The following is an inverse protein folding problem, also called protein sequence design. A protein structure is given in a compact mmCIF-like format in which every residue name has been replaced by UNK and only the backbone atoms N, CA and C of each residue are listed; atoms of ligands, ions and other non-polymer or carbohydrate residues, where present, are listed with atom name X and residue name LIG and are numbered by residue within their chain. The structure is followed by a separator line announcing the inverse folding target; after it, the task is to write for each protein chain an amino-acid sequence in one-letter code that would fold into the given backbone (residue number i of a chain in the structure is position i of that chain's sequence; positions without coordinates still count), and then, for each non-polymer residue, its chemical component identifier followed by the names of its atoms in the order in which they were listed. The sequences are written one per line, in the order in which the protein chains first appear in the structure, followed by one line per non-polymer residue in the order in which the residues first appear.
data_IF_521802962334
#
_entry.id   IF_521802962334
#
_cell.length_a   1.000
_cell.length_b   1.000
_cell.length_c   1.000
_cell.angle_alpha   90.00
_cell.angle_beta   90.00
_cell.angle_gamma   90.00
#
_symmetry.space_group_name_H-M   'P 1'
#
loop_
_entity.id
_entity.type
_entity.pdbx_description
1 polymer ?
#
# COMPACT_ATOMS: atom_id res chain seq x y z
N UNK A 1 21.54 12.09 -5.89
CA UNK A 1 20.65 12.62 -4.12
C UNK A 1 20.73 11.47 -3.21
N UNK A 2 21.56 11.76 -2.24
CA UNK A 2 21.62 11.14 -1.05
C UNK A 2 20.45 10.48 -0.30
N UNK A 3 20.01 9.06 -0.05
CA UNK A 3 18.94 8.89 0.84
C UNK A 3 18.72 9.97 2.10
N UNK A 4 18.13 10.56 2.08
CA UNK A 4 17.45 11.08 3.52
C UNK A 4 16.94 10.42 4.85
N UNK A 5 17.77 11.01 6.49
CA UNK A 5 17.53 10.04 7.15
C UNK A 5 16.00 11.03 7.78
N UNK A 6 15.21 10.25 7.82
CA UNK A 6 13.73 11.17 8.04
C UNK A 6 13.63 11.40 9.29
N UNK A 7 13.87 12.54 10.01
CA UNK A 7 13.46 12.65 11.84
C UNK A 7 12.46 12.36 12.56
N UNK A 8 12.95 11.34 13.46
CA UNK A 8 12.12 10.77 14.57
C UNK A 8 11.19 10.75 14.91
N UNK A 9 10.40 12.10 14.86
CA UNK A 9 9.12 12.94 15.29
C UNK A 9 8.33 12.35 13.90
N UNK A 10 9.00 12.30 12.82
CA UNK A 10 8.00 12.32 11.43
C UNK A 10 7.86 10.48 10.97
N UNK A 11 9.17 9.49 11.78
CA UNK A 11 8.82 8.43 11.98
C UNK A 11 7.90 7.59 12.85
N UNK A 12 7.91 8.52 13.82
CA UNK A 12 6.99 8.16 14.89
C UNK A 12 5.40 8.30 14.43
N UNK A 13 5.00 9.18 13.43
CA UNK A 13 3.86 9.50 12.83
C UNK A 13 3.70 8.49 12.02
N UNK A 14 4.93 8.20 10.97
CA UNK A 14 4.26 7.50 10.12
C UNK A 14 4.63 5.80 10.60
N UNK A 15 4.79 5.36 11.66
CA UNK A 15 4.55 3.98 12.33
C UNK A 15 3.92 3.94 13.53
N UNK A 16 3.09 5.06 13.62
CA UNK A 16 1.86 5.54 14.42
C UNK A 16 0.78 4.00 13.92
N UNK A 17 -0.05 3.64 14.59
CA UNK A 17 -1.33 2.24 14.64
C UNK A 17 -2.09 2.26 13.81
N UNK A 18 -2.49 3.96 13.84
CA UNK A 18 -3.42 4.88 12.82
C UNK A 18 -3.00 4.65 11.90
N UNK A 19 -1.61 5.07 11.28
CA UNK A 19 -1.34 5.39 9.85
C UNK A 19 -0.95 3.58 9.09
N UNK A 20 -0.09 2.85 9.88
CA UNK A 20 -0.20 1.48 9.92
C UNK A 20 -1.63 1.03 9.09
N UNK A 21 -2.52 0.87 10.30
CA UNK A 21 -3.82 -0.12 10.26
C UNK A 21 -4.57 0.70 8.49
N UNK A 22 -4.75 2.49 8.98
CA UNK A 22 -5.60 2.97 7.65
C UNK A 22 -4.89 2.43 6.34
N UNK A 23 -3.41 2.44 5.97
CA UNK A 23 -2.82 2.14 4.48
C UNK A 23 -2.90 0.44 4.42
N UNK A 24 -2.55 -0.23 5.65
CA UNK A 24 -2.93 -1.78 5.26
C UNK A 24 -4.44 -2.43 4.95
N UNK A 25 -5.33 -1.67 5.39
CA UNK A 25 -7.13 -1.64 5.31
C UNK A 25 -7.13 -1.09 3.52
N UNK A 26 -6.89 0.12 3.47
CA UNK A 26 -6.75 0.81 2.34
C UNK A 26 -6.42 0.17 1.00
N UNK A 27 -5.64 -0.86 0.83
CA UNK A 27 -5.01 -1.55 -0.01
C UNK A 27 -5.98 -3.22 0.18
N UNK A 28 -6.13 -3.50 1.21
CA UNK A 28 -7.14 -4.65 1.26
C UNK A 28 -8.09 -4.57 0.90
N UNK A 29 -9.16 -3.61 1.31
CA UNK A 29 -10.60 -3.20 0.47
C UNK A 29 -10.67 -3.25 -0.76
N UNK A 30 -9.72 -3.05 -1.53
CA UNK A 30 -9.19 -2.53 -2.88
C UNK A 30 -8.82 -3.86 -3.69
N UNK A 31 -8.14 -4.39 -2.88
CA UNK A 31 -7.62 -6.25 -3.51
C UNK A 31 -8.69 -7.03 -3.56
N UNK A 32 -9.59 -6.92 -2.60
CA UNK A 32 -10.79 -8.41 -2.02
C UNK A 32 -12.27 -7.57 -2.93
N UNK A 33 -12.67 -6.35 -3.08
CA UNK A 33 -13.78 -5.91 -3.05
C UNK A 33 -14.24 -7.05 -4.33
N UNK A 34 -13.47 -7.20 -5.61
CA UNK A 34 -14.31 -7.82 -6.88
C UNK A 34 -14.03 -9.14 -6.36
N UNK A 35 -13.32 -9.75 -5.00
CA UNK A 35 -13.14 -11.28 -5.35
C UNK A 35 -14.65 -11.56 -4.64
N UNK A 36 -15.12 -12.53 -5.63
CA UNK A 36 -16.54 -13.50 -5.41
C UNK A 36 -16.57 -13.75 -3.67
N UNK A 37 -15.39 -14.48 -3.31
CA UNK A 37 -15.31 -15.26 -1.76
C UNK A 37 -15.43 -14.31 -0.91
N UNK A 38 -15.13 -13.00 -1.26
CA UNK A 38 -15.69 -11.80 -0.36
C UNK A 38 -16.90 -11.66 -0.35
N UNK A 39 -17.46 -11.57 -1.31
CA UNK A 39 -18.93 -11.85 -1.15
C UNK A 39 -19.93 -10.62 -0.72
N UNK A 40 -21.17 -10.59 -1.09
CA UNK A 40 -21.66 -9.23 -0.19
C UNK A 40 -21.45 -9.41 1.18
N UNK A 41 -21.38 -10.67 1.92
CA UNK A 41 -21.09 -10.27 3.17
C UNK A 41 -20.30 -9.41 4.12
N UNK A 42 -19.09 -9.36 3.24
CA UNK A 42 -18.01 -8.50 3.41
C UNK A 42 -17.93 -7.31 2.78
N UNK A 43 -18.69 -6.92 1.74
CA UNK A 43 -18.78 -5.89 1.10
C UNK A 43 -19.69 -5.10 2.54
N UNK A 44 -21.24 -5.32 2.84
CA UNK A 44 -22.39 -5.38 3.51
C UNK A 44 -21.36 -4.76 4.76
N UNK A 45 -20.26 -5.61 5.13
CA UNK A 45 -19.71 -4.95 6.09
C UNK A 45 -18.56 -3.82 6.56
N UNK A 46 -17.79 -3.51 5.32
CA UNK A 46 -17.28 -2.89 4.77
C UNK A 46 -18.33 -0.84 4.87
N UNK A 47 -19.40 -1.21 4.12
CA UNK A 47 -20.42 -0.49 4.40
C UNK A 47 -20.93 0.32 5.59
N UNK A 48 -21.31 -0.80 6.58
CA UNK A 48 -21.42 -0.73 8.03
C UNK A 48 -19.92 0.31 8.42
N UNK A 49 -19.29 -0.13 8.53
CA UNK A 49 -17.71 0.51 8.90
C UNK A 49 -17.32 2.11 8.06
N UNK A 50 -18.39 2.03 7.39
CA UNK A 50 -18.13 3.41 6.48
C UNK A 50 -16.56 2.97 5.73
N UNK A 51 -16.38 1.78 5.67
CA UNK A 51 -15.07 1.40 4.38
C UNK A 51 -14.96 0.73 3.57
N UNK A 52 -16.56 1.20 2.68
CA UNK A 52 -16.70 0.74 1.35
C UNK A 52 -16.14 1.39 0.87
N UNK A 53 -15.94 0.71 -0.84
CA UNK A 53 -15.40 1.11 -2.07
C UNK A 53 -16.14 2.17 -2.74
N UNK A 54 -16.41 3.31 -3.11
CA UNK A 54 -17.30 4.31 -3.67
C UNK A 54 -17.40 3.19 -5.19
N UNK A 55 -18.49 2.91 -5.32
CA UNK A 55 -18.79 1.89 -6.30
C UNK A 55 -18.08 0.96 -6.69
N UNK A 56 -17.80 0.38 -7.49
CA UNK A 56 -16.90 -0.80 -8.44
C UNK A 56 -15.87 -0.06 -9.03
N UNK A 57 -15.18 0.63 -7.79
CA UNK A 57 -13.89 1.10 -8.30
C UNK A 57 -12.39 0.20 -7.64
N UNK A 58 -12.88 -1.41 -8.04
CA UNK A 58 -11.87 -2.23 -7.75
C UNK A 58 -10.89 -1.85 -8.71
N UNK A 59 -9.29 -2.25 -8.33
CA UNK A 59 -8.28 -2.21 -9.51
C UNK A 59 -8.49 -3.03 -10.95
N UNK A 60 -9.33 -4.49 -10.30
CA UNK A 60 -8.98 -5.68 -10.53
C UNK A 60 -10.85 -6.03 -10.79
N UNK A 61 -11.10 -6.63 -11.85
CA UNK A 61 -12.36 -7.25 -11.88
C UNK A 61 -11.94 -8.90 -11.37
N UNK A 62 -13.65 -9.48 -11.08
CA UNK A 62 -13.88 -10.82 -10.58
C UNK A 62 -13.02 -11.94 -11.05
N UNK A 63 -12.45 -11.74 -12.55
CA UNK A 63 -11.41 -12.85 -13.29
C UNK A 63 -10.40 -12.23 -13.11
N UNK A 64 -9.75 -11.30 -12.51
CA UNK A 64 -8.24 -10.64 -11.80
C UNK A 64 -8.02 -9.47 -13.64
N UNK A 65 -8.91 -9.44 -14.01
CA UNK A 65 -8.04 -8.13 -15.11
C UNK A 65 -8.25 -7.39 -14.90
N UNK A 66 -7.29 -6.18 -15.64
CA UNK A 66 -7.02 -4.66 -14.94
C UNK A 66 -8.32 -4.02 -15.63
N UNK A 67 -9.06 -3.16 -14.37
CA UNK A 67 -10.08 -2.09 -15.22
C UNK A 67 -9.19 -1.05 -14.89
N UNK A 68 -9.01 -0.29 -16.11
CA UNK A 68 -8.31 0.93 -16.93
C UNK A 68 -9.82 1.99 -16.65
N UNK A 69 -11.05 2.12 -16.61
CA UNK A 69 -11.71 2.83 -16.81
C UNK A 69 -12.72 3.23 -15.21
N UNK A 70 -12.19 3.02 -14.24
CA UNK A 70 -13.41 2.74 -13.13
C UNK A 70 -12.69 3.27 -12.21
N UNK A 71 -11.64 4.39 -12.55
CA UNK A 71 -11.24 5.35 -12.00
C UNK A 71 -10.35 5.03 -10.31
N UNK A 72 -10.60 3.81 -10.40
CA UNK A 72 -9.71 2.86 -9.24
C UNK A 72 -8.17 3.60 -9.30
N UNK A 73 -7.44 3.89 -10.25
CA UNK A 73 -5.88 4.01 -10.05
C UNK A 73 -6.34 5.56 -10.17
N UNK A 74 -7.05 6.82 -10.04
CA UNK A 74 -6.83 8.23 -9.27
C UNK A 74 -7.12 7.90 -7.66
N UNK A 75 -7.70 6.79 -7.28
CA UNK A 75 -8.33 6.72 -6.09
C UNK A 75 -6.51 6.22 -5.13
N UNK A 76 -5.59 5.67 -6.39
CA UNK A 76 -4.16 5.37 -5.65
C UNK A 76 -3.19 6.64 -5.86
N UNK A 77 -3.47 7.27 -6.83
CA UNK A 77 -2.53 8.31 -7.40
C UNK A 77 -3.13 9.20 -6.15
N UNK A 78 -4.62 9.76 -5.73
CA UNK A 78 -4.31 10.53 -5.43
C UNK A 78 -4.69 9.78 -3.68
N UNK A 79 -4.64 9.11 -2.96
CA UNK A 79 -4.16 8.60 -1.57
C UNK A 79 -2.59 9.06 -1.38
N UNK A 80 -2.29 8.44 -2.09
CA UNK A 80 -0.49 8.34 -2.53
C UNK A 80 -0.53 10.11 -2.10
N UNK A 81 -0.58 10.83 -2.65
CA UNK A 81 -0.09 12.17 -2.39
C UNK A 81 -0.91 13.02 -1.34
N UNK A 82 -1.69 12.66 -1.04
CA UNK A 82 -2.55 12.85 0.59
C UNK A 82 -1.33 12.64 2.14
N UNK A 83 -0.93 11.25 1.61
CA UNK A 83 -0.19 10.55 2.35
C UNK A 83 1.31 11.78 2.18
N UNK A 84 2.21 11.92 0.66
CA UNK A 84 2.89 12.86 0.42
C UNK A 84 2.63 14.31 1.22
N UNK A 85 1.17 14.88 1.65
CA UNK A 85 1.12 16.19 1.83
C UNK A 85 1.54 16.06 3.28
N UNK A 86 0.69 14.76 3.76
CA UNK A 86 0.75 14.85 5.15
C UNK A 86 2.24 14.69 5.84
N UNK A 87 3.04 14.05 5.44
CA UNK A 87 4.17 13.99 5.32
C UNK A 87 5.05 14.79 5.67
N UNK A 88 4.90 15.60 4.20
CA UNK A 88 5.51 17.42 4.13
C UNK A 88 5.26 18.16 5.07
N UNK A 89 3.80 18.25 5.76
CA UNK A 89 3.32 18.85 6.76
C UNK A 89 4.05 18.49 8.19
N UNK A 90 4.43 17.28 8.49
CA UNK A 90 5.16 16.92 9.32
C UNK A 90 6.84 17.31 9.47
N UNK A 91 7.12 17.15 8.20
CA UNK A 91 8.74 17.59 8.39
C UNK A 91 8.64 19.40 8.10
N UNK A 92 8.12 19.60 7.38
CA UNK A 92 7.68 21.10 7.68
C UNK A 92 7.81 21.86 9.82
N UNK A 93 6.68 20.93 10.16
CA UNK A 93 6.31 21.53 11.19
C UNK A 93 8.28 20.92 12.41
N UNK A 94 8.56 19.65 11.79
CA UNK A 94 10.26 19.43 12.72
C UNK A 94 11.26 20.38 11.80
N UNK A 95 10.90 21.31 11.52
CA UNK A 95 11.86 22.73 10.21
C UNK A 95 12.50 22.18 9.47
N UNK A 96 12.35 21.18 8.61
CA UNK A 96 12.71 20.22 7.94
C UNK A 96 12.75 20.20 6.17
N UNK A 97 13.05 20.37 5.32
CA UNK A 97 12.12 20.52 3.64
C UNK A 97 11.52 19.19 3.40
N UNK A 98 10.68 19.13 2.56
CA UNK A 98 10.13 17.72 1.99
C UNK A 98 10.88 16.82 1.22
N UNK A 99 10.82 15.68 1.16
CA UNK A 99 11.60 14.37 1.26
C UNK A 99 11.36 15.09 -0.53
N UNK A 100 12.62 14.90 -1.31
CA UNK A 100 12.95 14.59 -2.55
C UNK A 100 12.42 13.68 -2.93
N UNK A 101 12.29 13.64 -4.26
CA UNK A 101 11.32 12.50 -5.27
C UNK A 101 12.44 12.20 -6.43
N UNK A 102 12.42 11.08 -6.94
CA UNK A 102 13.10 10.22 -8.22
C UNK A 102 12.47 11.21 -9.55
N UNK A 103 13.09 11.85 -10.00
CA UNK A 103 12.84 12.02 -11.67
C UNK A 103 13.14 11.18 -12.36
N UNK A 104 13.88 9.71 -11.86
CA UNK A 104 13.91 8.75 -13.14
C UNK A 104 14.18 7.81 -11.85
N UNK A 105 13.70 6.60 -12.09
CA UNK A 105 14.09 5.06 -11.16
C UNK A 105 15.78 5.04 -11.09
N UNK A 106 15.94 4.55 -9.63
CA UNK A 106 17.91 4.28 -9.99
C UNK A 106 17.98 3.47 -10.34
N UNK A 107 19.40 3.90 -11.37
CA UNK A 107 19.66 2.43 -12.15
C UNK A 107 20.47 1.49 -11.09
N UNK A 108 20.79 0.47 -11.64
CA UNK A 108 21.75 -0.41 -10.85
C UNK A 108 23.22 0.02 -10.60
N UNK A 109 23.16 -0.32 -9.82
CA UNK A 109 24.73 0.49 -9.15
C UNK A 109 24.74 1.62 -8.53
N UNK A 110 23.97 2.35 -8.55
CA UNK A 110 23.13 3.59 -8.11
C UNK A 110 23.45 3.31 -6.81
N UNK A 111 24.74 4.32 -6.39
CA UNK A 111 25.27 4.60 -5.08
C UNK A 111 24.39 5.28 -3.70
N UNK A 112 23.34 6.11 -4.59
CA UNK A 112 22.88 6.55 -3.69
C UNK A 112 21.51 6.31 -3.12
N UNK A 113 21.06 4.83 -3.59
CA UNK A 113 19.61 4.26 -3.54
C UNK A 113 20.17 2.75 -4.06
N UNK A 114 21.34 2.28 -3.15
CA UNK A 114 21.71 0.65 -3.76
C UNK A 114 20.47 -0.02 -3.04
N UNK A 115 20.55 -0.80 -4.26
CA UNK A 115 19.63 -2.13 -4.36
C UNK A 115 19.66 -3.29 -3.18
N UNK A 116 19.19 -3.24 -1.70
CA UNK A 116 19.67 -4.54 -1.14
C UNK A 116 20.04 -6.08 -1.74
N UNK A 117 20.58 -6.35 -1.08
CA UNK A 117 20.79 -7.74 -1.45
C UNK A 117 20.02 -8.45 -0.98
N UNK A 118 19.49 -10.04 -1.93
CA UNK A 118 18.47 -10.70 -1.97
C UNK A 118 18.38 -11.61 -0.86
N UNK A 119 17.60 -11.92 -0.03
CA UNK A 119 18.04 -13.10 1.02
C UNK A 119 16.96 -14.44 0.87
N UNK A 120 17.55 -15.45 1.44
CA UNK A 120 16.68 -16.65 1.42
C UNK A 120 14.98 -16.14 2.18
N UNK A 121 14.08 -16.43 1.16
CA UNK A 121 12.43 -15.85 1.96
C UNK A 121 12.08 -17.47 3.09
N UNK A 122 12.28 -17.28 4.10
CA UNK A 122 11.74 -18.43 5.10
C UNK A 122 10.76 -18.13 6.28
N UNK A 123 9.00 -17.87 5.81
CA UNK A 123 8.36 -17.08 6.40
C UNK A 123 7.73 -18.64 6.84
N UNK A 124 7.18 -19.18 8.12
CA UNK A 124 6.97 -20.37 9.02
C UNK A 124 5.47 -20.05 8.51
N UNK A 125 4.96 -19.27 8.15
CA UNK A 125 3.31 -19.94 7.82
C UNK A 125 3.39 -19.95 6.42
N UNK A 126 4.14 -20.24 5.72
CA UNK A 126 4.42 -20.47 4.27
C UNK A 126 4.88 -22.17 4.10
N UNK A 127 4.41 -22.74 3.14
CA UNK A 127 5.14 -24.23 2.45
C UNK A 127 6.71 -23.70 1.87
N UNK A 128 7.22 -25.32 1.86
CA UNK A 128 8.63 -24.82 1.35
C UNK A 128 9.26 -24.50 0.13
N UNK A 129 8.27 -24.67 -0.28
CA UNK A 129 8.18 -24.70 -2.37
C UNK A 129 7.66 -23.21 -2.13
N UNK A 130 6.88 -22.64 -1.52
CA UNK A 130 6.28 -20.80 -1.76
C UNK A 130 7.91 -20.73 -1.23
N UNK A 131 8.08 -20.64 0.42
CA UNK A 131 9.70 -19.96 0.12
C UNK A 131 10.60 -20.02 -0.75
N UNK A 132 10.80 -21.36 -0.94
CA UNK A 132 11.73 -21.48 -2.34
C UNK A 132 11.34 -21.01 -3.41
N UNK A 133 10.11 -20.61 -4.07
CA UNK A 133 9.63 -19.92 -5.24
C UNK A 133 9.73 -18.50 -4.98
N UNK A 134 9.30 -17.85 -3.85
CA UNK A 134 9.80 -16.54 -3.04
C UNK A 134 11.06 -15.73 -3.52
N UNK A 135 11.96 -16.80 -2.87
CA UNK A 135 13.47 -17.04 -2.59
C UNK A 135 13.71 -16.75 -4.36
N UNK A 136 13.38 -17.10 -5.42
CA UNK A 136 13.80 -17.12 -6.56
C UNK A 136 13.57 -16.00 -7.58
N UNK A 137 12.28 -15.55 -6.79
CA UNK A 137 11.28 -14.31 -7.26
C UNK A 137 12.12 -13.28 -6.67
N UNK A 138 12.94 -12.91 -5.53
CA UNK A 138 13.18 -12.35 -5.11
C UNK A 138 15.03 -11.99 -5.54
N UNK A 139 16.13 -12.61 -5.69
CA UNK A 139 16.87 -12.62 -6.60
C UNK A 139 16.63 -12.60 -8.17
N UNK A 140 15.52 -12.89 -8.59
CA UNK A 140 14.71 -12.06 -9.71
C UNK A 140 14.72 -10.41 -10.01
N UNK A 141 13.97 -10.37 -9.18
CA UNK A 141 13.24 -8.97 -9.35
C UNK A 141 14.04 -7.69 -8.68
N UNK A 142 15.56 -7.82 -8.06
CA UNK A 142 16.45 -7.27 -7.25
C UNK A 142 17.96 -7.37 -8.72
N UNK A 143 17.45 -8.48 -9.70
CA UNK A 143 18.96 -8.40 -10.29
C UNK A 143 18.54 -6.93 -11.42
N UNK A 144 19.76 -6.56 -12.02
CA UNK A 144 20.15 -5.49 -13.05
C UNK A 144 19.25 -5.92 -14.69
N UNK A 145 19.41 -7.41 -14.69
CA UNK A 145 18.47 -8.14 -15.71
C UNK A 145 17.03 -7.28 -15.70
N UNK A 146 16.12 -7.97 -14.47
CA UNK A 146 14.89 -7.39 -14.45
C UNK A 146 14.55 -6.12 -14.24
N UNK A 147 15.61 -5.10 -14.25
CA UNK A 147 15.76 -3.26 -14.25
C UNK A 147 15.84 -3.69 -15.79
N UNK A 148 16.52 -3.78 -16.36
CA UNK A 148 17.10 -3.92 -18.05
C UNK A 148 15.45 -3.74 -18.90
N UNK A 149 15.07 -5.37 -18.58
CA UNK A 149 14.42 -5.79 -19.26
C UNK A 149 12.64 -5.46 -19.33
N UNK A 150 12.25 -4.95 -17.66
CA UNK A 150 10.83 -4.65 -17.21
C UNK A 150 10.69 -3.64 -17.01
N UNK A 151 11.43 -2.87 -15.36
CA UNK A 151 11.41 -1.31 -15.06
C UNK A 151 11.34 -0.36 -16.02
N UNK A 152 12.90 -0.62 -16.69
CA UNK A 152 12.92 0.53 -17.96
C UNK A 152 12.68 0.60 -18.63
N UNK A 153 11.48 -0.18 -19.53
CA UNK A 153 11.00 -0.33 -20.61
C UNK A 153 8.87 0.38 -19.96
N UNK A 154 9.05 -0.41 -18.43
CA UNK A 154 7.85 0.31 -17.47
C UNK A 154 7.76 1.53 -17.83
N UNK A 155 8.47 2.11 -16.80
CA UNK A 155 9.09 3.48 -17.22
C UNK A 155 9.42 4.64 -18.24
N UNK A 156 10.13 3.92 -19.55
CA UNK A 156 9.37 4.26 -20.58
C UNK A 156 8.04 4.61 -20.85
N UNK A 157 7.32 3.41 -20.61
CA UNK A 157 6.03 3.58 -21.39
C UNK A 157 5.25 4.66 -20.33
N UNK A 158 5.40 4.70 -18.85
CA UNK A 158 4.24 5.10 -18.51
C UNK A 158 4.58 6.90 -18.50
N UNK A 159 6.22 7.04 -18.69
CA UNK A 159 6.51 8.40 -18.95
C UNK A 159 6.39 8.97 -20.26
N UNK A 160 6.35 8.36 -21.43
CA UNK A 160 6.12 8.54 -22.78
C UNK A 160 4.85 9.30 -22.76
N UNK A 161 5.10 10.71 -23.63
CA UNK A 161 3.98 12.12 -23.91
C UNK A 161 2.87 11.31 -24.81
N UNK A 162 2.99 9.79 -25.80
CA UNK A 162 1.97 9.31 -26.55
C UNK A 162 1.32 8.50 -25.44
N UNK A 163 1.63 7.82 -24.91
CA UNK A 163 1.56 7.13 -23.91
C UNK A 163 0.14 8.08 -23.03
N UNK A 164 0.78 9.30 -21.74
CA UNK A 164 -0.03 9.82 -21.06
C UNK A 164 -1.16 10.36 -22.14
N UNK A 165 -0.83 11.28 -23.23
CA UNK A 165 -1.75 11.65 -23.98
C UNK A 165 -3.19 10.59 -24.48
N UNK A 166 -2.57 9.11 -24.60
CA UNK A 166 -3.54 8.21 -24.87
C UNK A 166 -4.63 7.73 -23.74
N UNK A 167 -4.10 7.73 -22.66
CA UNK A 167 -4.64 7.02 -21.37
C UNK A 167 -5.42 8.10 -20.64
N UNK A 168 -6.13 7.89 -19.45
CA UNK A 168 -6.76 8.67 -18.45
C UNK A 168 -5.83 8.49 -17.04
N UNK A 169 -6.11 9.73 -16.66
CA UNK A 169 -5.17 9.50 -15.22
C UNK A 169 -5.41 8.21 -14.57
N UNK A 170 -6.68 8.16 -14.43
CA UNK A 170 -7.30 6.34 -13.86
C UNK A 170 -6.53 5.58 -14.38
N UNK A 171 -5.99 5.51 -15.66
CA UNK A 171 -5.87 4.44 -16.24
C UNK A 171 -3.84 4.19 -15.90
N UNK A 172 -3.46 5.54 -15.89
CA UNK A 172 -2.13 5.80 -15.71
C UNK A 172 -1.81 5.15 -14.16
N UNK A 173 -2.45 5.78 -13.17
CA UNK A 173 -2.64 5.28 -11.88
C UNK A 173 -2.69 3.92 -11.86
N UNK A 174 -3.78 3.12 -12.69
CA UNK A 174 -3.70 1.48 -12.39
C UNK A 174 -2.80 0.80 -13.07
N UNK A 175 -2.20 0.94 -13.98
CA UNK A 175 -0.99 0.83 -14.60
C UNK A 175 0.09 0.63 -13.76
N UNK A 176 0.35 1.89 -13.40
CA UNK A 176 1.16 1.76 -12.66
C UNK A 176 1.50 1.36 -10.93
N UNK A 177 0.08 1.19 -10.49
CA UNK A 177 0.04 0.60 -9.29
C UNK A 177 0.06 -0.86 -9.36
N UNK A 178 -0.32 -1.47 -10.69
CA UNK A 178 -0.59 -3.08 -10.86
C UNK A 178 0.78 -3.82 -11.94
N UNK A 179 1.88 -2.43 -11.64
CA UNK A 179 3.25 -3.20 -12.75
C UNK A 179 4.11 -2.11 -11.38
N UNK A 180 4.73 -1.19 -11.98
CA UNK A 180 6.01 -0.76 -11.64
C UNK A 180 6.05 -0.49 -10.31
N UNK A 181 5.01 -0.04 -9.16
CA UNK A 181 4.92 0.53 -8.31
C UNK A 181 5.40 -1.19 -7.29
N UNK A 182 4.50 -2.57 -7.32
CA UNK A 182 4.89 -3.13 -6.67
C UNK A 182 6.11 -4.31 -6.84
N UNK A 183 6.79 -3.84 -8.17
CA UNK A 183 8.14 -3.95 -8.29
C UNK A 183 9.03 -3.20 -7.64
N UNK A 184 9.10 -2.20 -7.51
CA UNK A 184 9.60 -0.96 -6.81
C UNK A 184 9.69 -1.43 -5.30
N UNK A 185 8.76 -1.87 -4.88
CA UNK A 185 8.37 -2.17 -3.44
C UNK A 185 9.30 -3.54 -2.90
N UNK A 186 9.62 -4.30 -4.05
CA UNK A 186 10.33 -5.49 -3.83
C UNK A 186 11.89 -5.24 -3.84
N UNK A 187 11.82 -4.61 -5.03
CA UNK A 187 13.29 -3.94 -5.86
C UNK A 187 13.86 -3.20 -4.36
N UNK A 188 13.51 -2.23 -3.52
CA UNK A 188 14.22 -1.65 -2.89
C UNK A 188 14.07 -2.42 -1.18
N UNK A 189 13.12 -3.52 -1.20
CA UNK A 189 13.15 -4.10 0.41
C UNK A 189 14.06 -4.36 0.84
N UNK A 190 14.32 -4.79 2.25
CA UNK A 190 15.79 -5.46 2.66
C UNK A 190 14.41 -6.69 3.63
N UNK A 191 15.42 -7.11 3.72
CA UNK A 191 14.98 -8.89 4.73
C UNK A 191 14.43 -8.56 5.58
N UNK A 192 13.27 -8.24 6.25
CA UNK A 192 12.44 -7.97 7.42
C UNK A 192 12.86 -8.63 8.82
N UNK A 193 12.50 -8.05 9.72
CA UNK A 193 13.06 -8.43 11.43
C UNK A 193 11.83 -9.88 11.32
N UNK A 194 11.10 -10.01 10.78
CA UNK A 194 10.10 -11.58 11.09
C UNK A 194 8.79 -11.10 9.84
N UNK A 195 7.86 -12.48 9.42
CA UNK A 195 6.85 -12.01 8.80
C UNK A 195 5.83 -12.00 9.43
N UNK A 196 5.32 -11.05 9.58
CA UNK A 196 3.83 -10.80 10.13
C UNK A 196 2.60 -11.87 9.58
N UNK A 197 1.83 -12.37 10.08
CA UNK A 197 0.80 -13.08 9.56
C UNK A 197 0.01 -12.02 8.85
N UNK A 198 -0.83 -12.37 8.04
CA UNK A 198 -2.06 -11.60 7.15
C UNK A 198 -2.65 -10.93 8.00
N UNK A 199 -3.57 -9.96 6.90
CA UNK A 199 -4.62 -9.30 7.41
C UNK A 199 -5.24 -9.34 8.94
N UNK A 200 -4.85 -8.93 9.84
CA UNK A 200 -5.85 -9.59 11.36
C UNK A 200 -6.23 -7.82 12.01
N UNK A 201 -7.23 -7.39 11.19
CA UNK A 201 -7.64 -6.28 11.64
C UNK A 201 -7.53 -6.13 13.13
N UNK A 202 -7.95 -7.23 14.07
CA UNK A 202 -8.63 -7.15 15.64
C UNK A 202 -6.74 -7.54 15.91
N UNK A 203 -6.22 -8.04 15.60
CA UNK A 203 -4.41 -8.10 15.78
C UNK A 203 -3.81 -7.87 14.54
N UNK A 204 -2.93 -6.96 14.33
CA UNK A 204 -2.39 -6.04 13.15
C UNK A 204 -1.08 -6.62 13.06
N UNK A 205 -0.48 -6.95 14.52
CA UNK A 205 0.60 -7.06 14.96
C UNK A 205 0.78 -8.93 14.90
N UNK A 206 -0.25 -9.72 14.88
CA UNK A 206 -0.31 -10.77 15.66
C UNK A 206 0.17 -11.23 16.83
N UNK A 207 -0.06 -10.40 17.87
CA UNK A 207 0.29 -10.52 19.36
C UNK A 207 2.15 -10.05 19.26
N UNK A 208 2.93 -9.62 18.65
CA UNK A 208 4.01 -9.54 18.54
C UNK A 208 4.55 -7.73 18.23
N UNK A 209 4.41 -7.48 19.40
CA UNK A 209 5.16 -5.51 19.44
C UNK A 209 6.35 -5.48 18.89
N UNK A 210 6.81 -6.78 17.68
CA UNK A 210 8.04 -6.10 17.22
C UNK A 210 7.76 -5.41 15.83
N UNK A 211 6.40 -5.91 15.59
CA UNK A 211 5.65 -5.19 14.24
C UNK A 211 5.19 -3.85 14.24
N UNK A 212 4.92 -3.83 15.78
CA UNK A 212 4.19 -1.99 16.05
C UNK A 212 5.53 -1.06 16.23
N UNK A 213 7.06 -1.72 16.21
CA UNK A 213 7.67 -0.93 16.55
C UNK A 213 8.44 -0.22 14.70
N UNK A 214 9.49 0.76 15.64
CA UNK A 214 9.80 1.67 14.89
C UNK A 214 10.74 1.21 13.25
N UNK A 215 11.37 0.09 13.77
CA UNK A 215 12.44 -0.91 13.34
C UNK A 215 11.44 -1.91 12.43
N UNK A 216 10.33 -2.34 12.08
CA UNK A 216 9.27 -2.82 11.18
C UNK A 216 9.01 -1.86 9.98
N UNK A 217 9.82 -1.68 9.17
CA UNK A 217 9.50 -0.93 8.14
C UNK A 217 9.77 -1.62 6.73
N UNK A 218 9.12 -2.55 6.69
CA UNK A 218 9.47 -3.87 5.62
C UNK A 218 8.68 -3.22 4.34
N UNK A 219 9.29 -3.00 3.78
CA UNK A 219 8.80 -2.51 2.23
C UNK A 219 8.15 -3.08 1.49
N UNK A 220 7.78 -4.16 1.01
CA UNK A 220 6.77 -5.24 0.90
C UNK A 220 5.51 -5.53 1.30
N UNK A 221 5.46 -5.15 2.86
CA UNK A 221 4.22 -4.79 3.99
C UNK A 221 3.58 -3.81 3.64
N UNK A 222 1.99 -3.19 3.30
CA UNK A 222 1.65 -2.29 3.50
C UNK A 222 1.43 -1.81 4.64
N UNK A 223 1.60 -2.59 6.20
CA UNK A 223 1.35 -2.20 7.32
C UNK A 223 2.40 -1.36 7.72
N UNK A 224 4.04 -1.45 6.99
CA UNK A 224 4.79 -0.89 7.47
C UNK A 224 5.47 0.07 6.13
N UNK A 225 5.28 -0.76 5.32
CA UNK A 225 6.27 0.21 3.99
C UNK A 225 6.41 2.00 3.87
N UNK A 226 5.23 2.21 4.43
CA UNK A 226 5.63 3.99 3.70
C UNK A 226 6.62 4.31 5.75
N UNK A 227 6.74 3.77 6.67
CA UNK A 227 7.92 3.70 7.23
C UNK A 227 9.15 3.92 6.58
N UNK A 228 9.14 2.98 5.81
CA UNK A 228 10.70 3.02 4.98
C UNK A 228 11.30 4.14 4.14
N UNK A 229 11.98 5.06 4.32
CA UNK A 229 12.34 6.18 3.68
C UNK A 229 12.41 5.81 2.55
N UNK A 230 12.52 4.83 1.64
CA UNK A 230 12.36 4.44 0.29
C UNK A 230 11.33 4.50 -0.39
N UNK A 231 9.77 4.48 0.43
CA UNK A 231 8.36 4.56 0.22
C UNK A 231 8.64 5.88 -0.64
N UNK A 232 9.00 7.08 0.44
CA UNK A 232 8.93 8.41 -0.14
C UNK A 232 9.53 8.84 -1.48
N UNK A 233 10.60 8.44 -1.68
CA UNK A 233 11.51 8.42 -3.25
C UNK A 233 10.77 7.83 -4.39
N UNK A 234 10.17 6.45 -4.02
CA UNK A 234 9.29 5.87 -5.05
C UNK A 234 7.84 6.56 -5.48
N UNK A 235 6.93 6.73 -4.05
CA UNK A 235 5.98 7.55 -4.23
C UNK A 235 5.97 9.12 -5.04
N UNK A 236 7.62 9.74 -4.70
CA UNK A 236 7.18 11.22 -4.98
C UNK A 236 7.29 10.70 -6.98
N UNK A 237 8.40 9.98 -7.35
CA UNK A 237 8.15 9.13 -8.54
C UNK A 237 6.64 9.31 -9.12
N UNK A 238 5.94 8.61 -8.44
CA UNK A 238 4.33 8.13 -8.76
C UNK A 238 4.14 9.13 -9.11
N UNK A 239 3.81 9.95 -8.39
CA UNK A 239 3.33 11.08 -7.88
C UNK A 239 3.53 12.17 -8.75
N UNK A 240 5.12 12.26 -9.16
CA UNK A 240 5.08 13.00 -10.27
C UNK A 240 4.77 12.49 -11.69
N UNK A 241 4.26 11.39 -11.66
CA UNK A 241 3.06 10.98 -13.48
C UNK A 241 2.08 11.63 -13.14
N UNK A 242 1.32 12.99 -12.31
CA UNK A 242 0.28 13.04 -12.40
C UNK A 242 0.57 14.61 -13.10
N UNK A 243 1.70 14.98 -12.34
CA UNK A 243 1.94 16.35 -12.88
C UNK A 243 2.52 15.87 -15.15
N UNK A 244 3.08 15.04 -14.84
CA UNK A 244 3.76 14.87 -16.23
C UNK A 244 1.84 14.40 -17.38
N UNK A 245 1.20 13.49 -16.72
CA UNK A 245 -0.13 13.46 -17.54
C UNK A 245 -0.78 14.98 -17.82
N UNK A 246 -0.90 15.95 -16.48
CA UNK A 246 -0.98 16.70 -17.08
C UNK A 246 -0.49 17.86 -17.59
N UNK A 247 0.45 17.95 -17.63
CA UNK A 247 1.77 18.52 -18.80
C UNK A 247 1.58 18.14 -19.95
N UNK A 248 1.13 16.91 -20.07
CA UNK A 248 1.22 16.12 -21.70
C UNK A 248 -0.36 16.86 -22.31
N UNK A 249 -1.34 16.65 -21.24
CA UNK A 249 -2.76 16.99 -22.15
C UNK A 249 -3.04 18.12 -21.87
N UNK A 250 -2.49 18.95 -21.60
CA UNK A 250 -2.66 20.81 -20.60
C UNK A 250 -3.42 21.23 -20.31
N UNK A 251 -3.64 20.24 -18.89
CA UNK A 251 -4.19 20.42 -17.85
C UNK A 251 -3.71 21.12 -16.80
N UNK A 252 -4.07 22.27 -16.91
CA UNK A 252 -3.65 22.95 -15.35
C UNK A 252 -3.93 22.63 -13.88
N UNK A 253 -5.14 22.04 -13.74
CA UNK A 253 -5.67 21.82 -12.26
C UNK A 253 -6.20 19.99 -12.43
N UNK A 254 -5.86 18.74 -11.77
CA UNK A 254 -6.57 17.59 -12.35
C UNK A 254 -8.04 18.04 -11.58
N UNK A 255 -8.84 17.41 -12.23
CA UNK A 255 -10.36 17.84 -11.47
C UNK A 255 -10.11 16.20 -11.33
N UNK A 256 -10.32 15.78 -9.93
CA UNK A 256 -10.08 14.06 -9.65
C UNK A 256 -11.86 13.87 -9.24
N UNK A 257 -11.98 12.22 -9.91
CA UNK A 257 -13.20 11.98 -9.58
C UNK A 257 -12.93 10.47 -8.64
N UNK A 258 -12.08 9.68 -9.03
CA UNK A 258 -10.75 9.03 -7.85
C UNK A 258 -10.56 9.86 -6.43
N UNK A 259 -10.63 9.99 -5.24
CA UNK A 259 -10.37 10.57 -4.13
C UNK A 259 -10.66 9.00 -2.89
N UNK A 260 -10.61 8.38 -2.85
CA UNK A 260 -11.10 7.62 -1.97
C UNK A 260 -9.49 7.05 -0.99
N UNK A 261 -9.77 7.88 0.18
CA UNK A 261 -8.32 7.43 0.86
C UNK A 261 -8.62 6.59 2.42
N UNK A 262 -10.08 6.06 2.12
CA UNK A 262 -10.26 5.28 3.47
C UNK A 262 -11.87 5.79 4.31
N UNK A 263 -12.12 4.91 4.90
CA UNK A 263 -12.95 5.09 5.87
C UNK A 263 -12.41 6.27 7.07
N UNK A 264 -13.61 6.33 8.12
CA UNK A 264 -13.19 6.61 9.16
C UNK A 264 -11.71 5.77 10.30
N UNK A 265 -11.03 6.57 10.61
CA UNK A 265 -9.94 5.57 11.59
C UNK A 265 -10.34 5.04 12.57
N UNK A 266 -10.12 3.59 12.85
CA UNK A 266 -10.67 2.84 13.06
C UNK A 266 -9.92 2.11 14.58
N UNK A 267 -9.05 2.91 14.92
CA UNK A 267 -8.03 2.64 15.85
C UNK A 267 -8.48 2.75 17.16
N UNK A 268 -9.35 4.49 17.24
CA UNK A 268 -9.81 4.36 18.63
C UNK A 268 -10.90 3.62 18.99
N UNK A 269 -11.76 3.03 18.06
CA UNK A 269 -12.84 1.39 18.24
C UNK A 269 -11.91 0.06 18.23
N UNK A 270 -11.61 -0.01 17.71
CA UNK A 270 -10.68 -1.31 18.29
C UNK A 270 -9.56 -1.10 19.54
N UNK A 271 -9.28 -0.74 20.03
CA UNK A 271 -8.47 0.05 21.18
C UNK A 271 -9.60 0.19 22.61
N UNK A 272 -10.56 0.89 22.30
CA UNK A 272 -11.87 0.88 23.27
C UNK A 272 -12.47 -0.62 23.28
N UNK A 273 -12.31 -2.01 22.84
CA UNK A 273 -12.46 -3.16 22.68
C UNK A 273 -11.73 -3.99 23.67
N UNK A 274 -10.59 -3.15 23.84
CA UNK A 274 -9.27 -3.80 25.00
C UNK A 274 -9.97 -2.91 26.08
N UNK A 275 -10.10 -3.45 27.38
CA UNK A 275 -10.92 -2.98 29.08
C UNK A 275 -9.83 -2.00 29.34
N UNK A 276 -9.39 -0.64 29.24
CA UNK A 276 -9.00 -0.07 30.36
C UNK A 276 -9.25 1.21 30.24
N UNK A 277 -9.63 2.14 30.91
CA UNK A 277 -9.87 3.41 30.66
C UNK A 277 -10.80 4.37 30.56
N UNK A 278 -12.02 4.45 31.32
CA UNK A 278 -13.25 5.75 31.31
C UNK A 278 -12.75 6.97 31.05
N UNK A 279 -13.70 7.33 29.73
CA UNK A 279 -14.33 8.83 29.87
C UNK A 279 -15.54 8.67 29.63
N UNK A 280 -16.50 9.40 30.47
CA UNK A 280 -18.02 9.69 30.86
C UNK A 280 -18.38 10.77 29.14
N UNK A 281 -18.87 9.30 28.11
CA UNK A 281 -19.76 9.97 27.28
C UNK A 281 -21.18 9.32 27.38
N UNK A 282 -22.07 9.76 27.02
CA UNK A 282 -23.51 9.06 27.29
C UNK A 282 -23.48 7.61 26.75
N UNK A 283 -23.53 6.63 28.10
CA UNK A 283 -22.70 5.39 28.11
C UNK A 283 -23.73 4.35 27.22
N UNK A 284 -24.98 4.66 27.04
CA UNK A 284 -25.80 4.04 26.50
C UNK A 284 -25.70 3.89 24.95
N UNK A 285 -25.00 5.04 24.06
CA UNK A 285 -25.32 4.76 22.89
C UNK A 285 -24.38 4.89 22.05
N UNK A 286 -23.05 5.13 22.79
CA UNK A 286 -21.37 4.92 22.64
C UNK A 286 -21.65 3.29 22.75
N UNK A 287 -21.78 2.80 23.73
CA UNK A 287 -21.80 1.20 23.99
C UNK A 287 -22.66 0.67 23.06
N UNK A 288 -23.75 1.00 22.29
CA UNK A 288 -24.53 0.15 21.32
C UNK A 288 -24.03 0.30 19.94
N UNK A 289 -23.29 1.47 19.88
CA UNK A 289 -22.27 1.63 18.92
C UNK A 289 -21.15 1.31 18.32
N UNK A 290 -20.35 1.33 19.70
CA UNK A 290 -18.93 0.36 19.84
C UNK A 290 -19.21 -1.34 19.59
N UNK A 291 -20.68 -1.84 20.47
CA UNK A 291 -20.38 -3.41 20.36
C UNK A 291 -20.58 -3.58 18.89
N UNK A 292 -21.58 -2.91 18.22
CA UNK A 292 -21.80 -3.55 16.73
C UNK A 292 -20.89 -3.03 16.40
N UNK A 293 -19.99 -2.17 16.09
CA UNK A 293 -18.33 -1.69 15.46
C UNK A 293 -17.82 -2.87 15.80
N UNK A 294 -17.89 -3.01 16.66
CA UNK A 294 -16.97 -4.78 17.34
C UNK A 294 -17.06 -5.56 17.07
N UNK A 295 -19.15 -6.34 17.14
CA UNK A 295 -19.20 -7.08 16.26
C UNK A 295 -18.78 -7.54 14.42
N UNK A 296 -18.97 -6.21 14.27
CA UNK A 296 -19.34 -6.38 12.83
C UNK A 296 -17.47 -5.90 12.65
N UNK A 297 -16.16 -5.53 13.00
CA UNK A 297 -14.88 -5.77 12.88
C UNK A 297 -14.42 -7.44 13.14
N UNK A 298 -14.82 -8.02 14.07
CA UNK A 298 -14.85 -9.19 14.61
C UNK A 298 -15.29 -10.41 13.30
N UNK A 299 -16.35 -9.85 12.51
CA UNK A 299 -16.87 -10.61 11.47
C UNK A 299 -16.21 -10.17 9.83
N UNK A 300 -15.80 -9.01 10.13
CA UNK A 300 -14.56 -8.62 9.13
C UNK A 300 -13.51 -9.31 9.04
N UNK A 301 -12.97 -9.89 10.30
CA UNK A 301 -11.74 -10.62 10.67
C UNK A 301 -12.11 -12.29 10.21
N UNK A 302 -13.07 -13.04 10.57
CA UNK A 302 -13.50 -14.24 10.57
C UNK A 302 -13.45 -13.98 8.62
N UNK A 303 -14.17 -13.30 7.61
CA UNK A 303 -13.98 -13.46 6.35
C UNK A 303 -12.86 -13.44 5.62
N UNK A 304 -11.91 -12.14 6.50
CA UNK A 304 -10.87 -11.93 5.58
C UNK A 304 -10.11 -13.32 5.89
N UNK A 305 -9.53 -13.43 7.36
CA UNK A 305 -8.83 -14.94 7.76
C UNK A 305 -9.05 -16.10 6.59
N UNK A 306 -10.37 -16.11 5.96
CA UNK A 306 -10.23 -17.09 4.63
C UNK A 306 -10.53 -16.64 3.35
N UNK A 307 -9.61 -15.42 3.04
CA UNK A 307 -9.86 -15.38 2.45
C UNK A 307 -8.48 -15.44 1.09
N UNK A 308 -8.11 -15.54 0.19
CA UNK A 308 -6.64 -15.98 -0.74
C UNK A 308 -5.84 -14.26 -1.07
N UNK A 309 -6.64 -13.47 0.12
CA UNK A 309 -5.98 -12.22 -0.42
C UNK A 309 -4.32 -12.44 -0.31
N UNK A 310 -3.81 -11.55 -1.46
CA UNK A 310 -1.76 -11.77 -1.40
C UNK A 310 -2.01 -10.74 0.17
N UNK A 311 -1.49 -11.14 1.55
CA UNK A 311 -1.48 -10.50 2.21
C UNK A 311 -0.15 -9.35 2.32
N UNK A 312 0.60 -9.26 1.56
CA UNK A 312 1.76 -8.44 0.95
C UNK A 312 1.80 -7.80 -0.25
N UNK A 313 2.44 -6.87 -0.47
CA UNK A 313 2.93 -6.43 -1.90
C UNK A 313 3.60 -7.27 -2.74
N UNK A 314 4.69 -8.12 -2.21
CA UNK A 314 5.44 -9.40 -2.40
C UNK A 314 4.53 -10.51 -3.31
N UNK A 315 3.10 -10.66 -2.74
CA UNK A 315 2.48 -11.81 -2.85
C UNK A 315 1.59 -11.19 -4.34
N UNK A 316 1.34 -9.59 -4.33
CA UNK A 316 0.50 -8.66 -5.53
C UNK A 316 2.17 -8.78 -6.62
N UNK A 317 2.80 -9.05 -6.36
CA UNK A 317 4.15 -8.98 -7.46
C UNK A 317 4.56 -9.92 -8.15
N UNK A 318 4.23 -10.87 -7.55
CA UNK A 318 4.73 -12.17 -7.81
C UNK A 318 3.62 -12.59 -8.61
N UNK A 319 2.63 -12.73 -8.87
CA UNK A 319 1.42 -12.47 -9.60
C UNK A 319 1.60 -11.81 -11.03
N UNK A 320 2.25 -10.88 -11.13
CA UNK A 320 2.47 -9.97 -12.08
C UNK A 320 3.57 -10.17 -13.02
N UNK A 321 4.53 -10.95 -12.21
CA UNK A 321 5.98 -11.18 -12.96
C UNK A 321 5.97 -12.86 -13.92
N UNK A 322 5.08 -13.78 -13.22
CA UNK A 322 4.65 -14.67 -13.99
C UNK A 322 4.50 -15.08 -15.11
N UNK A 323 4.93 -14.92 -16.22
CA UNK A 323 4.50 -15.14 -17.47
C UNK A 323 3.85 -16.21 -17.67
N UNK A 324 2.94 -16.64 -18.15
CA UNK A 324 2.35 -17.71 -18.33
C UNK A 324 3.19 -18.57 -19.11
N UNK A 325 3.62 -19.66 -18.40
CA UNK A 325 4.47 -21.04 -19.19
C UNK A 325 4.06 -21.73 -20.82
#
# INVERSE_FOLDING_TARGET
MAMRIIPESVRRMQASKSMRLQHELWHYVRAVWSNPDFGEDGRSLLRTLKWDLPGDRSPRSADGHLLLDNFSGEDFLFMHRDMIAMTDHHLHLAGEPPISRWSTIPLPGDSDFPVPPAWDYADPNDSPQSNAATTRFLRFIKSDQYFETTMSLQEKFLTSPATLRALSLGAIGNLAEMTIHNAMHMRWSSEPVGYRPGVNLADPAGGDPRFDALDYDYLGDTYSSHVNPHFWYLHGWIDDLIERWAAANQVPNITWTGTWTGGPDLVPALTSAVPSLTVERDEAEFTLESNLVRDTVEKLMSLSAKLPVPPTLLEITKRQTLVPE
#
